data_IF_815163854569
#
_entry.id   IF_815163854569
#
_cell.length_a   1.000
_cell.length_b   1.000
_cell.length_c   1.000
_cell.angle_alpha   90.00
_cell.angle_beta   90.00
_cell.angle_gamma   90.00
#
_symmetry.space_group_name_H-M   'P 1'
#
loop_
_entity.id
_entity.type
_entity.pdbx_description
1 polymer ?
#
# COMPACT_ATOMS: atom_id res chain seq x y z
N UNK A 1 6.96 14.74 -4.08
CA UNK A 1 6.83 13.77 -4.36
C UNK A 1 7.35 12.68 -3.06
N UNK A 2 6.47 11.96 -2.92
CA UNK A 2 5.98 11.20 -2.16
C UNK A 2 6.39 9.92 -1.88
N UNK A 3 7.65 9.09 -1.21
CA UNK A 3 7.72 7.40 -1.35
C UNK A 3 7.58 6.40 -0.12
N UNK A 4 6.74 5.53 -0.34
CA UNK A 4 6.39 4.40 0.94
C UNK A 4 7.22 3.44 0.48
N UNK A 5 8.64 3.54 0.92
CA UNK A 5 9.81 2.23 0.41
C UNK A 5 9.68 1.35 1.55
N UNK A 6 9.56 0.23 0.81
CA UNK A 6 9.68 -1.03 1.58
C UNK A 6 8.07 -1.74 2.03
N UNK A 7 6.83 -1.38 1.37
CA UNK A 7 5.96 -1.52 1.39
C UNK A 7 5.35 -3.05 1.55
N UNK A 8 4.37 -3.69 2.47
CA UNK A 8 4.34 -4.94 2.60
C UNK A 8 2.88 -5.23 1.32
N UNK A 9 3.84 -6.15 0.24
CA UNK A 9 2.30 -6.06 -0.87
C UNK A 9 1.00 -6.94 -0.10
N UNK A 10 0.16 -6.41 -0.26
CA UNK A 10 -1.62 -6.69 0.62
C UNK A 10 -1.23 -6.04 1.82
N UNK A 11 -0.12 -5.00 2.01
CA UNK A 11 -0.54 -4.73 3.80
C UNK A 11 -0.85 -3.51 3.18
N UNK A 12 -1.70 -2.72 4.71
CA UNK A 12 -1.99 -0.90 4.74
C UNK A 12 -0.83 -0.20 4.39
N UNK A 13 -1.58 0.86 3.36
CA UNK A 13 -0.51 2.18 3.68
C UNK A 13 -1.26 2.57 5.04
N UNK A 14 -0.01 3.48 5.43
CA UNK A 14 -0.17 4.21 6.92
C UNK A 14 -1.04 5.51 6.60
N UNK A 15 -2.05 6.51 7.15
CA UNK A 15 -2.91 7.60 6.67
C UNK A 15 -2.30 8.54 6.46
N UNK A 16 -2.49 9.30 5.76
CA UNK A 16 -2.00 10.10 5.13
C UNK A 16 -2.87 11.70 4.98
N UNK A 17 -2.31 12.86 4.27
CA UNK A 17 -3.25 14.26 4.07
C UNK A 17 -2.75 14.30 2.80
N UNK A 18 -3.81 14.94 2.33
CA UNK A 18 -3.29 16.14 1.23
C UNK A 18 -4.37 17.31 1.49
N UNK A 19 -2.98 18.55 0.98
CA UNK A 19 -3.80 19.91 1.16
C UNK A 19 -3.85 20.22 -0.27
N UNK A 20 -4.87 21.01 -0.63
CA UNK A 20 -5.44 21.73 -1.99
C UNK A 20 -4.61 23.11 -1.55
N UNK A 21 -3.36 23.36 -2.43
CA UNK A 21 -2.97 24.63 -2.28
C UNK A 21 -2.76 25.27 -3.33
N UNK A 22 -2.97 27.10 -2.89
CA UNK A 22 -3.02 27.67 -4.03
C UNK A 22 -1.52 28.28 -4.55
N UNK A 23 -1.18 29.07 -5.52
CA UNK A 23 0.15 30.05 -5.76
C UNK A 23 1.00 30.33 -4.29
N UNK A 24 0.65 31.14 -3.65
CA UNK A 24 1.02 31.62 -2.50
C UNK A 24 1.29 30.61 -1.09
N UNK A 25 1.02 29.18 -1.37
CA UNK A 25 1.38 28.47 -0.22
C UNK A 25 0.22 28.34 0.71
N UNK A 26 -1.25 29.08 0.33
CA UNK A 26 -2.15 29.05 1.34
C UNK A 26 -2.92 28.00 0.95
N UNK A 27 -3.79 27.15 2.32
CA UNK A 27 -4.83 26.68 2.10
C UNK A 27 -6.29 26.57 1.35
N UNK A 28 -6.70 25.76 0.26
CA UNK A 28 -7.75 26.39 -0.26
C UNK A 28 -8.89 25.82 0.50
N UNK A 29 -9.58 27.08 1.21
CA UNK A 29 -10.66 26.11 2.60
C UNK A 29 -11.81 26.34 1.57
N UNK A 30 -11.69 27.34 1.26
CA UNK A 30 -13.30 27.73 0.39
C UNK A 30 -14.08 25.99 -0.58
N UNK A 31 -13.04 25.13 -1.00
CA UNK A 31 -12.98 23.74 -1.81
C UNK A 31 -13.58 22.81 -0.36
N UNK A 32 -15.14 22.51 -0.53
CA UNK A 32 -15.45 21.34 0.09
C UNK A 32 -16.75 20.26 -0.76
N UNK A 33 -16.39 20.53 -1.67
CA UNK A 33 -16.99 19.62 -2.61
C UNK A 33 -16.81 18.67 -3.45
N UNK A 34 -14.99 18.88 -4.01
CA UNK A 34 -14.19 18.40 -4.99
C UNK A 34 -13.84 16.81 -4.38
N UNK A 35 -13.16 15.71 -4.97
CA UNK A 35 -12.51 14.12 -4.76
C UNK A 35 -11.31 14.40 -5.28
N UNK A 36 -10.43 13.50 -4.73
CA UNK A 36 -9.42 13.33 -4.67
C UNK A 36 -9.65 11.34 -5.68
N UNK A 37 -9.70 11.58 -6.38
CA UNK A 37 -9.10 9.75 -7.39
C UNK A 37 -8.10 9.20 -7.68
N UNK A 38 -7.29 8.16 -6.96
CA UNK A 38 -6.78 7.10 -6.93
C UNK A 38 -6.18 6.65 -8.76
N UNK A 39 -5.46 6.64 -9.26
CA UNK A 39 -5.14 6.11 -10.08
C UNK A 39 -3.89 5.56 -10.09
N UNK A 40 -3.38 3.90 -10.49
CA UNK A 40 -2.51 3.39 -10.54
C UNK A 40 -2.26 3.45 -12.32
N UNK A 41 0.02 4.31 -11.89
CA UNK A 41 -0.06 4.25 -13.35
C UNK A 41 1.31 2.76 -13.39
N UNK A 42 0.65 1.75 -14.31
CA UNK A 42 1.47 0.84 -14.31
C UNK A 42 1.92 1.25 -15.81
N UNK A 43 3.47 1.36 -15.98
CA UNK A 43 4.17 1.67 -16.95
C UNK A 43 4.80 0.10 -17.78
N UNK A 44 3.88 -0.20 -18.72
CA UNK A 44 3.56 -1.21 -19.48
C UNK A 44 5.39 -2.15 -19.93
N UNK A 45 6.30 -1.25 -19.18
CA UNK A 45 7.65 -1.44 -19.26
C UNK A 45 7.98 -3.03 -18.52
N UNK A 46 7.49 -2.95 -17.31
CA UNK A 46 6.93 -4.39 -16.29
C UNK A 46 6.14 -5.08 -16.81
N UNK A 47 6.75 -6.21 -16.58
CA UNK A 47 6.05 -7.72 -16.88
C UNK A 47 5.73 -7.96 -15.58
N UNK A 48 4.74 -6.94 -14.83
CA UNK A 48 4.51 -7.39 -12.97
C UNK A 48 3.40 -9.12 -13.55
N UNK A 49 4.05 -9.96 -12.61
CA UNK A 49 3.25 -11.12 -12.45
C UNK A 49 2.13 -11.15 -11.67
N UNK A 50 1.62 -10.01 -11.13
CA UNK A 50 0.48 -10.06 -10.42
C UNK A 50 0.69 -8.44 -10.33
N UNK A 51 -1.24 -8.18 -10.74
CA UNK A 51 -1.09 -6.91 -10.99
C UNK A 51 -1.48 -6.29 -9.87
N UNK A 52 -1.37 -4.79 -10.12
CA UNK A 52 -1.33 -3.82 -8.78
C UNK A 52 -2.71 -4.07 -8.71
N UNK A 53 -3.21 -4.20 -7.13
CA UNK A 53 -4.54 -3.62 -6.57
C UNK A 53 -4.60 -3.17 -5.33
N UNK A 54 -5.47 -1.67 -5.67
CA UNK A 54 -5.98 -1.44 -4.41
C UNK A 54 -6.87 -1.80 -3.64
N UNK A 55 -7.02 -1.96 -2.55
CA UNK A 55 -7.73 -2.46 -1.61
C UNK A 55 -8.18 -1.10 -0.55
N UNK A 56 -9.41 -0.67 -0.35
CA UNK A 56 -10.39 0.15 0.17
C UNK A 56 -10.76 0.90 -1.07
N UNK A 57 -10.82 2.17 -0.26
CA UNK A 57 -11.63 3.79 -0.95
C UNK A 57 -10.50 3.96 -1.99
N UNK A 58 -10.74 4.68 -3.13
CA UNK A 58 -9.98 4.95 -4.46
C UNK A 58 -10.51 6.15 -4.69
N UNK A 59 -11.80 6.78 -3.84
CA UNK A 59 -11.93 8.03 -3.89
C UNK A 59 -11.99 8.74 -2.60
N UNK A 60 -11.45 9.77 -2.36
CA UNK A 60 -11.76 10.66 -0.86
C UNK A 60 -11.81 12.25 -1.32
N UNK A 61 -13.11 12.88 -0.12
CA UNK A 61 -13.31 14.00 -0.02
C UNK A 61 -12.92 15.07 0.18
N UNK A 62 -12.37 16.33 -0.14
CA UNK A 62 -11.96 17.32 0.52
C UNK A 62 -12.94 17.93 1.32
N UNK A 63 -12.09 18.55 2.40
CA UNK A 63 -13.04 18.99 2.98
C UNK A 63 -12.42 20.48 3.79
N UNK A 64 -12.45 21.63 3.87
CA UNK A 64 -11.92 22.44 3.97
C UNK A 64 -9.85 22.87 2.95
N UNK A 65 -10.57 22.20 1.96
CA UNK A 65 -9.16 21.90 1.19
C UNK A 65 -8.04 21.22 1.43
N UNK A 66 -8.58 20.19 2.70
CA UNK A 66 -7.98 19.06 3.60
C UNK A 66 -8.49 17.58 2.67
N UNK A 67 -7.97 16.52 2.52
CA UNK A 67 -7.99 15.45 2.36
C UNK A 67 -7.27 14.40 3.22
N UNK A 68 -8.07 13.34 3.97
CA UNK A 68 -7.51 12.47 4.79
C UNK A 68 -7.78 11.17 4.06
N UNK A 69 -6.20 10.15 3.59
CA UNK A 69 -6.27 9.26 2.27
C UNK A 69 -6.11 8.47 3.84
N UNK A 70 -6.48 7.24 3.70
CA UNK A 70 -6.90 6.29 4.90
C UNK A 70 -7.28 5.14 4.46
N UNK A 71 -7.07 3.96 5.17
CA UNK A 71 -8.09 2.40 4.65
C UNK A 71 -7.72 1.89 3.79
N UNK A 72 -6.58 2.06 3.07
CA UNK A 72 -5.96 1.92 2.19
C UNK A 72 -4.70 0.84 1.89
N UNK A 73 -5.12 -0.43 1.01
CA UNK A 73 -3.95 -1.40 1.57
C UNK A 73 -3.56 -1.42 -0.10
N UNK A 74 -2.17 -2.13 -0.57
CA UNK A 74 -1.80 -2.20 -2.15
C UNK A 74 -1.00 -3.44 -2.52
N UNK A 75 -1.56 -4.21 -3.25
CA UNK A 75 -1.01 -5.30 -3.33
C UNK A 75 -0.56 -5.21 -4.62
N UNK A 76 0.21 -6.31 -5.28
CA UNK A 76 1.09 -5.82 -6.98
C UNK A 76 2.47 -7.19 -6.41
N UNK A 77 3.16 -7.17 -7.10
CA UNK A 77 4.19 -8.09 -7.39
C UNK A 77 5.49 -8.10 -6.24
N UNK A 78 5.70 -8.50 -5.35
CA UNK A 78 6.43 -8.48 -4.18
C UNK A 78 7.84 -7.76 -4.83
N UNK A 79 8.55 -7.12 -4.76
CA UNK A 79 10.09 -6.41 -5.33
C UNK A 79 10.04 -5.40 -6.16
N UNK A 80 8.54 -5.37 -6.26
CA UNK A 80 8.56 -4.14 -7.87
C UNK A 80 7.84 -2.31 -7.20
N UNK A 81 8.42 -1.51 -7.93
CA UNK A 81 8.13 -0.57 -7.80
C UNK A 81 6.97 0.03 -8.50
N UNK A 82 5.90 0.74 -8.05
CA UNK A 82 4.76 1.01 -8.46
C UNK A 82 4.79 2.98 -8.41
N UNK A 83 3.75 4.06 -9.10
CA UNK A 83 3.49 5.13 -9.29
C UNK A 83 2.02 5.23 -9.45
N UNK A 84 1.23 5.69 -8.10
CA UNK A 84 0.17 6.01 -7.89
C UNK A 84 -0.13 7.62 -8.25
N UNK A 85 -0.61 8.06 -9.07
CA UNK A 85 -1.61 9.37 -9.08
C UNK A 85 -2.88 9.80 -7.86
N UNK A 86 -2.45 10.56 -7.55
CA UNK A 86 -3.49 10.84 -6.67
C UNK A 86 -4.01 12.88 -7.81
N UNK A 87 -5.39 12.59 -8.07
CA UNK A 87 -6.19 13.33 -9.62
C UNK A 87 -7.04 14.09 -8.94
N UNK A 88 -7.12 15.51 -8.81
CA UNK A 88 -8.53 16.39 -8.55
C UNK A 88 -8.42 17.16 -9.55
N UNK A 89 -10.30 17.75 -10.13
CA UNK A 89 -11.13 18.19 -10.38
C UNK A 89 -11.22 19.75 -9.99
N UNK A 90 -10.58 19.84 -8.94
CA UNK A 90 -10.68 21.02 -7.45
C UNK A 90 -9.48 22.28 -8.52
N UNK A 91 -8.47 21.78 -9.10
CA UNK A 91 -7.48 22.97 -10.01
C UNK A 91 -8.25 22.81 -10.76
N UNK A 92 -8.86 24.26 -11.32
CA UNK A 92 -9.01 24.82 -12.64
C UNK A 92 -7.52 24.68 -13.67
N UNK A 93 -7.67 24.27 -14.74
CA UNK A 93 -6.46 24.23 -15.53
C UNK A 93 -6.87 25.48 -17.03
N UNK A 94 -7.60 26.18 -16.74
CA UNK A 94 -7.69 26.95 -17.87
C UNK A 94 -7.59 28.35 -17.17
N UNK A 95 -7.26 28.11 -15.91
CA UNK A 95 -6.68 29.76 -15.48
C UNK A 95 -4.89 29.90 -15.41
N UNK A 96 -5.03 30.86 -15.94
CA UNK A 96 -3.48 31.52 -16.45
C UNK A 96 -2.23 30.71 -16.03
N UNK A 97 -2.62 30.76 -14.16
CA UNK A 97 -1.44 30.40 -13.70
C UNK A 97 -1.12 28.82 -13.82
N UNK A 98 -2.19 27.98 -13.53
CA UNK A 98 -2.29 27.05 -13.63
C UNK A 98 -1.47 26.34 -14.75
N UNK A 99 -2.29 27.00 -16.10
CA UNK A 99 -1.22 27.17 -17.79
C UNK A 99 0.10 26.80 -17.44
N UNK A 100 0.29 28.31 -17.16
CA UNK A 100 2.12 28.32 -17.07
C UNK A 100 2.69 27.84 -16.29
N UNK A 101 1.71 27.04 -15.74
CA UNK A 101 3.06 26.30 -14.02
C UNK A 101 3.23 24.83 -14.84
N UNK A 102 1.83 24.31 -15.75
CA UNK A 102 2.09 22.98 -16.30
C UNK A 102 2.89 22.93 -17.40
N UNK A 103 2.80 24.31 -17.73
CA UNK A 103 3.94 23.92 -19.59
C UNK A 103 5.34 24.43 -19.09
N UNK A 104 5.26 25.20 -17.79
CA UNK A 104 6.69 25.10 -16.99
C UNK A 104 7.38 24.04 -16.20
N UNK A 105 6.65 22.99 -16.09
CA UNK A 105 7.02 21.47 -15.72
C UNK A 105 6.56 20.69 -16.71
N UNK A 106 6.49 20.86 -17.79
CA UNK A 106 6.09 19.87 -18.99
C UNK A 106 5.19 18.38 -18.74
N UNK A 107 3.97 19.35 -17.92
CA UNK A 107 2.82 18.07 -17.62
C UNK A 107 1.95 18.76 -18.07
N UNK A 108 0.66 17.50 -18.49
CA UNK A 108 -0.59 17.52 -18.47
C UNK A 108 -1.25 17.90 -17.81
N UNK A 109 -1.42 18.10 -16.40
CA UNK A 109 -2.15 17.72 -15.20
C UNK A 109 -0.96 17.80 -14.03
N UNK A 110 -1.53 18.64 -13.04
CA UNK A 110 -1.41 18.73 -11.65
C UNK A 110 -2.10 17.78 -10.67
N UNK A 111 -1.01 16.76 -10.41
CA UNK A 111 -1.28 15.42 -9.99
C UNK A 111 -0.39 15.36 -8.96
N UNK A 112 -0.79 14.73 -7.51
CA UNK A 112 0.29 14.28 -6.65
C UNK A 112 1.03 12.64 -6.68
N UNK A 113 1.76 12.65 -7.39
CA UNK A 113 2.70 11.52 -7.49
C UNK A 113 3.19 10.71 -6.12
N UNK A 114 2.62 9.61 -5.61
CA UNK A 114 2.94 8.66 -4.53
C UNK A 114 3.70 7.63 -5.57
N UNK A 115 5.15 7.31 -4.90
CA UNK A 115 5.82 6.41 -5.15
C UNK A 115 6.02 5.06 -4.24
N UNK A 116 5.79 4.05 -4.36
CA UNK A 116 5.19 2.78 -3.53
C UNK A 116 6.22 1.68 -4.08
N UNK A 117 6.96 1.09 -3.01
CA UNK A 117 8.25 -0.02 -3.70
C UNK A 117 7.66 -0.77 -2.52
N UNK A 118 7.30 -1.95 -2.99
CA UNK A 118 6.90 -3.09 -2.34
C UNK A 118 8.19 -4.17 -2.24
N UNK A 119 8.49 -4.49 -0.73
CA UNK A 119 9.37 -5.57 -0.93
C UNK A 119 8.99 -6.71 -0.84
N UNK A 120 10.15 -7.78 -0.79
CA UNK A 120 9.99 -9.24 -1.10
C UNK A 120 8.95 -9.49 -0.29
N UNK A 121 8.33 -10.77 0.16
CA UNK A 121 7.51 -11.25 1.39
C UNK A 121 8.94 -11.63 2.07
N UNK A 122 8.21 -11.98 3.47
CA UNK A 122 9.90 -12.29 4.69
C UNK A 122 9.60 -13.77 5.09
N UNK A 123 10.58 -14.12 5.31
CA UNK A 123 10.39 -15.18 6.47
C UNK A 123 9.13 -15.22 7.16
N UNK A 124 8.44 -16.48 7.50
CA UNK A 124 6.92 -15.97 8.31
C UNK A 124 5.97 -15.87 7.67
N UNK A 125 6.07 -15.01 6.38
CA UNK A 125 4.63 -14.89 5.44
C UNK A 125 4.65 -16.11 4.21
N UNK A 126 3.06 -15.95 3.66
CA UNK A 126 2.98 -16.89 2.94
C UNK A 126 2.91 -15.76 1.33
N UNK A 127 3.34 -16.11 0.45
CA UNK A 127 2.92 -15.31 -1.14
C UNK A 127 1.53 -15.87 -1.12
N UNK A 128 0.86 -15.40 -1.70
CA UNK A 128 -0.24 -15.69 -2.04
C UNK A 128 -0.78 -15.72 -3.93
N UNK A 129 -1.54 -16.36 -4.25
CA UNK A 129 -1.42 -16.43 -5.48
C UNK A 129 -1.96 -14.88 -6.65
N UNK A 130 -2.40 -14.07 -5.77
CA UNK A 130 -2.98 -12.34 -5.53
C UNK A 130 -1.57 -11.20 -5.78
N UNK A 131 -0.33 -12.23 -5.50
CA UNK A 131 0.94 -10.75 -4.91
C UNK A 131 0.75 -10.93 -3.95
N UNK A 132 -0.10 -11.05 -2.33
CA UNK A 132 -0.10 -10.78 -1.09
C UNK A 132 1.27 -11.30 -0.42
N UNK A 133 1.67 -10.82 0.03
CA UNK A 133 2.59 -11.53 1.36
C UNK A 133 2.00 -11.02 2.73
N UNK A 134 1.58 -12.12 3.16
CA UNK A 134 0.49 -12.08 4.15
C UNK A 134 1.42 -12.77 5.80
N UNK A 135 1.06 -12.38 6.88
CA UNK A 135 1.60 -13.50 7.82
C UNK A 135 1.53 -14.71 8.37
N UNK A 136 1.70 -15.40 8.46
CA UNK A 136 1.27 -17.18 8.78
C UNK A 136 0.42 -16.79 10.30
N UNK A 137 -0.83 -17.47 10.12
CA UNK A 137 -1.46 -16.83 11.26
C UNK A 137 -1.28 -17.46 12.45
N UNK A 138 -1.01 -16.66 13.65
CA UNK A 138 -1.50 -17.42 14.96
C UNK A 138 -1.67 -18.46 15.29
N UNK A 139 -1.32 -19.61 16.29
CA UNK A 139 -1.62 -20.91 16.56
C UNK A 139 -1.93 -22.01 15.53
N UNK A 140 -2.20 -21.67 14.24
CA UNK A 140 -2.49 -22.33 13.07
C UNK A 140 -1.15 -22.91 12.38
N UNK A 141 0.07 -21.51 11.94
CA UNK A 141 0.59 -22.03 11.21
C UNK A 141 2.25 -21.31 10.94
N UNK A 142 3.01 -21.88 10.51
CA UNK A 142 4.13 -20.72 10.52
C UNK A 142 4.85 -21.13 9.47
N UNK A 143 6.10 -20.42 9.01
CA UNK A 143 7.01 -20.38 7.85
C UNK A 143 8.38 -20.11 8.29
N UNK A 144 9.32 -21.00 7.87
CA UNK A 144 10.48 -21.12 8.13
C UNK A 144 11.64 -20.65 6.78
N UNK A 145 11.10 -20.20 5.83
CA UNK A 145 11.40 -20.53 4.54
C UNK A 145 11.13 -19.22 3.81
N UNK A 146 12.08 -18.29 2.96
CA UNK A 146 11.37 -17.12 2.12
C UNK A 146 10.98 -17.70 0.77
N UNK A 147 9.50 -17.47 1.22
CA UNK A 147 8.54 -17.76 -0.10
C UNK A 147 9.03 -17.31 -1.47
N UNK A 148 9.62 -16.89 -2.83
CA UNK A 148 10.20 -16.21 -4.17
C UNK A 148 8.58 -16.87 -4.91
N UNK A 149 7.81 -17.43 -4.78
CA UNK A 149 6.64 -17.81 -5.36
C UNK A 149 5.49 -18.03 -4.68
N UNK A 150 4.05 -18.43 -4.72
CA UNK A 150 3.13 -18.51 -4.18
C UNK A 150 2.97 -19.97 -3.67
N UNK A 151 2.58 -20.04 -2.43
CA UNK A 151 2.76 -21.25 -1.34
C UNK A 151 2.11 -20.13 0.18
N UNK A 152 2.05 -21.67 0.87
CA UNK A 152 1.05 -21.61 2.03
C UNK A 152 2.05 -21.85 3.06
N UNK A 153 1.80 -21.40 4.53
CA UNK A 153 2.48 -21.19 5.71
C UNK A 153 2.40 -22.98 6.34
N UNK A 154 3.35 -24.00 6.62
CA UNK A 154 2.92 -24.57 6.99
C UNK A 154 2.31 -24.95 8.64
N UNK A 155 1.50 -25.74 8.67
CA UNK A 155 0.94 -26.02 9.19
C UNK A 155 1.14 -26.81 11.12
N UNK A 156 0.85 -25.71 12.30
CA UNK A 156 1.58 -26.24 13.29
C UNK A 156 1.47 -27.68 13.88
N UNK A 157 2.00 -28.14 14.28
CA UNK A 157 2.27 -29.40 14.86
C UNK A 157 1.86 -29.10 16.23
N UNK A 158 0.92 -28.72 17.18
CA UNK A 158 0.10 -28.59 18.32
C UNK A 158 0.38 -29.55 19.21
N UNK A 159 0.86 -30.88 18.88
CA UNK A 159 1.42 -31.92 19.82
C UNK A 159 2.71 -31.84 20.07
N UNK A 160 3.57 -31.04 19.66
CA UNK A 160 4.91 -31.45 19.79
C UNK A 160 5.36 -29.36 20.17
N UNK A 161 4.91 -28.31 19.56
CA UNK A 161 5.06 -27.15 19.42
C UNK A 161 3.79 -26.11 19.62
N UNK A 162 4.28 -25.12 20.15
CA UNK A 162 3.21 -24.02 20.22
C UNK A 162 3.92 -23.01 18.95
N UNK A 163 2.75 -22.23 18.23
CA UNK A 163 3.43 -21.37 16.83
C UNK A 163 2.66 -20.11 16.90
N UNK A 164 3.47 -19.46 17.39
CA UNK A 164 2.79 -17.67 17.40
C UNK A 164 2.88 -17.04 16.20
N UNK A 165 2.53 -17.49 14.99
CA UNK A 165 2.68 -17.05 13.70
C UNK A 165 3.51 -16.67 13.20
N UNK A 166 3.97 -16.24 12.26
CA UNK A 166 5.26 -15.88 11.55
C UNK A 166 5.89 -16.83 11.58
N UNK A 167 7.13 -16.73 12.11
CA UNK A 167 8.22 -17.61 12.14
C UNK A 167 8.60 -18.24 13.56
N UNK A 168 7.67 -17.71 14.35
CA UNK A 168 7.46 -18.09 15.76
C UNK A 168 7.21 -19.44 16.31
N UNK A 169 8.25 -20.06 16.33
CA UNK A 169 8.04 -21.44 17.27
C UNK A 169 8.52 -22.02 18.50
N UNK A 170 7.83 -22.11 19.41
CA UNK A 170 8.43 -23.16 21.03
C UNK A 170 8.25 -24.31 20.88
N UNK A 171 9.31 -24.66 21.62
CA UNK A 171 8.66 -26.67 21.93
C UNK A 171 7.74 -26.17 22.93
N UNK A 172 6.25 -27.43 22.64
CA UNK A 172 5.47 -27.71 24.04
C UNK A 172 7.00 -28.79 24.85
N UNK A 173 7.05 -28.35 26.23
CA UNK A 173 6.88 -29.40 26.56
C UNK A 173 5.80 -29.78 27.53
N UNK A 174 5.62 -30.81 27.49
CA UNK A 174 4.25 -31.34 28.16
C UNK A 174 4.56 -31.38 29.93
N UNK A 175 3.58 -30.59 30.09
CA UNK A 175 3.46 -30.69 31.44
C UNK A 175 3.48 -32.32 32.44
N UNK A 176 4.64 -32.74 32.78
CA UNK A 176 4.80 -33.17 34.00
C UNK A 176 3.77 -33.36 34.98
N UNK A 177 2.20 -33.96 34.79
CA UNK A 177 1.07 -34.21 35.46
C UNK A 177 1.23 -34.44 36.60
N UNK A 178 1.62 -33.85 37.99
CA UNK A 178 2.24 -34.06 38.88
C UNK A 178 0.83 -34.38 39.51
N UNK A 179 0.92 -36.22 39.15
CA UNK A 179 0.22 -37.63 39.47
C UNK A 179 0.04 -37.05 41.30
#
# INVERSE_FOLDING_TARGET
MSEIPKQQSGGEIQPFYLALIDKYNQVVTADSTNKIRLVINVTNSQNYRYPPIIEGDSTFYLSYGLAEIKDLAFAGTPGANYSISLMTEAIDKTKKSNAEYMKSQGIDQIDFKLEISLRECEIGEQFTSSGKCVQCPDGLSFSLVKMNEPGNCQSCPTSKAICNGGTNIDAQIPSLAQG
#
